data_IF_910955936181
#
_entry.id   IF_910955936181
#
_cell.length_a   1.000
_cell.length_b   1.000
_cell.length_c   1.000
_cell.angle_alpha   90.00
_cell.angle_beta   90.00
_cell.angle_gamma   90.00
#
_symmetry.space_group_name_H-M   'P 1'
#
loop_
_entity.id
_entity.type
_entity.pdbx_description
1 polymer ?
#
# COMPACT_ATOMS: atom_id res chain seq x y z
N UNK A 1 11.27 19.95 -21.66
CA UNK A 1 10.24 19.49 -20.88
C UNK A 1 10.78 20.02 -19.66
N UNK A 2 10.77 21.46 -18.85
CA UNK A 2 11.18 22.44 -17.44
C UNK A 2 10.84 21.14 -16.71
N UNK A 3 11.95 20.17 -16.33
CA UNK A 3 11.74 19.76 -14.65
C UNK A 3 10.84 20.47 -13.52
N UNK A 4 9.42 20.42 -13.47
CA UNK A 4 8.93 21.06 -12.51
C UNK A 4 9.74 20.11 -10.90
N UNK A 5 9.70 21.20 -10.06
CA UNK A 5 10.85 20.09 -8.99
C UNK A 5 9.49 19.06 -8.59
N UNK A 6 9.77 18.53 -8.79
CA UNK A 6 8.39 16.87 -8.20
C UNK A 6 8.55 17.24 -6.27
N UNK A 7 6.99 17.67 -6.33
CA UNK A 7 7.21 17.60 -4.78
C UNK A 7 7.17 16.21 -4.51
N UNK A 8 7.93 16.24 -2.94
CA UNK A 8 8.26 14.66 -2.79
C UNK A 8 6.92 13.96 -2.22
N UNK A 9 6.21 14.64 -2.02
CA UNK A 9 4.32 14.13 -1.78
C UNK A 9 4.30 13.41 -3.41
N UNK A 10 4.86 13.97 -4.36
CA UNK A 10 4.22 13.18 -5.41
C UNK A 10 4.96 12.19 -5.72
N UNK A 11 6.20 11.72 -5.45
CA UNK A 11 7.15 10.41 -5.34
C UNK A 11 6.63 9.48 -4.35
N UNK A 12 6.98 9.86 -3.33
CA UNK A 12 6.38 9.18 -1.84
C UNK A 12 5.03 8.93 -1.55
N UNK A 13 3.97 10.04 -1.51
CA UNK A 13 2.69 9.83 -1.63
C UNK A 13 2.05 8.57 -1.26
N UNK A 14 1.99 7.77 -2.62
CA UNK A 14 1.50 6.59 -2.68
C UNK A 14 2.28 5.78 -1.90
N UNK A 15 3.64 5.37 -2.09
CA UNK A 15 4.45 4.53 -1.21
C UNK A 15 4.11 4.30 0.15
N UNK A 16 3.68 5.49 1.13
CA UNK A 16 3.52 6.12 2.09
C UNK A 16 2.05 5.40 2.62
N UNK A 17 0.95 6.06 1.91
CA UNK A 17 0.03 5.50 1.73
C UNK A 17 -0.18 3.59 2.07
N UNK A 18 0.53 3.06 1.10
CA UNK A 18 0.51 1.61 1.44
C UNK A 18 1.21 0.91 3.11
N UNK A 19 2.30 1.45 3.20
CA UNK A 19 2.89 1.47 4.23
C UNK A 19 2.28 1.47 5.14
N UNK A 20 1.77 2.55 5.65
CA UNK A 20 0.69 2.83 7.29
C UNK A 20 -0.97 1.71 6.39
N UNK A 21 -1.18 1.68 5.50
CA UNK A 21 -2.53 0.55 5.43
C UNK A 21 -1.61 -0.41 5.82
N UNK A 22 -0.35 -0.83 4.99
CA UNK A 22 -0.28 -2.27 5.45
C UNK A 22 0.16 -2.73 6.85
N UNK A 23 0.71 -1.87 7.34
CA UNK A 23 1.19 -1.72 8.92
C UNK A 23 -0.28 -1.78 9.70
N UNK A 24 -1.34 -0.86 9.74
CA UNK A 24 -2.60 -1.31 10.45
C UNK A 24 -3.01 -2.54 10.23
N UNK A 25 -2.58 -3.28 8.98
CA UNK A 25 -3.45 -4.65 8.62
C UNK A 25 -2.54 -5.33 9.09
N UNK A 26 -1.26 -5.58 9.23
CA UNK A 26 -0.59 -6.44 9.87
C UNK A 26 -0.66 -6.61 11.38
N UNK A 27 -0.82 -5.49 12.13
CA UNK A 27 -0.93 -5.08 13.74
C UNK A 27 -2.47 -5.62 13.86
N UNK A 28 -3.44 -5.25 13.06
CA UNK A 28 -4.79 -5.66 13.47
C UNK A 28 -4.88 -7.49 13.29
N UNK A 29 -4.12 -7.92 12.26
CA UNK A 29 -4.19 -9.31 11.75
C UNK A 29 -3.81 -9.88 13.17
N UNK A 30 -2.67 -9.53 13.73
CA UNK A 30 -1.74 -9.82 15.11
C UNK A 30 -2.76 -9.57 16.26
N UNK A 31 -3.48 -8.83 16.76
CA UNK A 31 -4.15 -8.62 17.76
C UNK A 31 -5.80 -8.90 17.53
N UNK A 32 -6.46 -9.24 16.53
CA UNK A 32 -7.87 -9.64 15.55
C UNK A 32 -7.73 -11.38 16.09
N UNK A 33 -8.91 -12.01 15.95
CA UNK A 33 -8.57 -13.14 16.12
C UNK A 33 -10.46 -13.51 15.09
N UNK A 34 -10.29 -14.64 14.50
CA UNK A 34 -11.47 -15.56 13.56
C UNK A 34 -11.71 -14.55 12.38
N UNK A 35 -12.95 -13.57 12.00
CA UNK A 35 -13.22 -12.85 10.89
C UNK A 35 -12.58 -11.32 10.79
N UNK A 36 -11.85 -11.04 12.28
CA UNK A 36 -10.97 -9.84 12.12
C UNK A 36 -9.76 -9.95 11.26
N UNK A 37 -9.41 -11.28 11.65
CA UNK A 37 -8.01 -11.42 11.06
C UNK A 37 -7.95 -11.47 9.59
N UNK A 38 -9.00 -12.43 9.38
CA UNK A 38 -8.93 -12.78 7.58
C UNK A 38 -9.37 -10.83 6.85
N UNK A 39 -9.95 -9.98 7.74
CA UNK A 39 -10.22 -8.68 6.87
C UNK A 39 -8.78 -7.70 7.55
N UNK A 40 -7.97 -8.07 8.56
CA UNK A 40 -6.91 -7.22 8.13
C UNK A 40 -5.88 -7.88 7.57
N UNK A 41 -5.55 -9.43 7.25
CA UNK A 41 -5.13 -9.82 6.07
C UNK A 41 -5.08 -9.46 4.84
N UNK A 42 -6.81 -9.34 4.41
CA UNK A 42 -6.88 -8.65 3.16
C UNK A 42 -6.21 -6.84 2.87
N UNK A 43 -6.07 -6.17 4.34
CA UNK A 43 -5.83 -4.81 4.30
C UNK A 43 -4.38 -5.22 4.25
N UNK A 44 -3.99 -5.75 4.69
CA UNK A 44 -2.18 -6.13 4.44
C UNK A 44 -1.49 -6.72 3.19
N UNK A 45 -2.48 -7.59 2.53
CA UNK A 45 -2.45 -7.38 1.05
C UNK A 45 -2.22 -6.50 0.08
N UNK A 46 -3.36 -5.21 0.31
CA UNK A 46 -3.25 -4.21 -0.32
C UNK A 46 -1.42 -3.58 -0.92
N UNK A 47 -0.56 -3.96 -0.07
CA UNK A 47 0.99 -3.70 -0.42
C UNK A 47 1.21 -4.64 -1.92
N UNK A 48 0.61 -5.58 -1.54
CA UNK A 48 0.78 -6.88 -3.03
C UNK A 48 -0.20 -6.05 -4.12
N UNK A 49 -1.31 -5.97 -4.12
CA UNK A 49 -2.04 -5.35 -5.03
C UNK A 49 -1.71 -4.08 -5.89
N UNK A 50 -1.18 -3.11 -4.90
CA UNK A 50 -0.76 -1.94 -6.04
C UNK A 50 0.42 -2.19 -6.18
N UNK A 51 1.71 -3.08 -5.98
CA UNK A 51 3.06 -3.21 -6.44
C UNK A 51 2.90 -4.02 -7.99
N UNK A 52 1.76 -4.76 -8.13
CA UNK A 52 1.31 -5.40 -9.45
C UNK A 52 0.77 -4.61 -10.23
N UNK A 53 -0.33 -3.79 -9.34
CA UNK A 53 -0.92 -2.77 -10.33
C UNK A 53 -0.02 -1.88 -11.07
N UNK A 54 1.00 -1.46 -10.03
CA UNK A 54 2.29 -0.60 -10.89
C UNK A 54 2.99 -0.99 -11.61
N UNK A 55 3.02 -2.45 -11.44
CA UNK A 55 4.06 -3.38 -12.37
C UNK A 55 3.10 -3.37 -13.81
N UNK A 56 1.56 -3.34 -13.94
CA UNK A 56 1.00 -3.79 -14.69
C UNK A 56 1.23 -2.35 -15.96
N UNK A 57 0.73 -1.37 -15.01
CA UNK A 57 0.67 -0.13 -15.63
C UNK A 57 2.12 0.61 -16.08
N UNK A 58 2.96 0.02 -15.36
CA UNK A 58 4.62 0.39 -16.22
C UNK A 58 4.62 -0.14 -17.41
N UNK A 59 4.20 -1.55 -17.71
CA UNK A 59 4.38 -2.19 -18.66
C UNK A 59 3.17 -2.15 -19.98
N UNK A 60 1.72 -1.35 -20.11
CA UNK A 60 1.45 -0.64 -20.44
C UNK A 60 1.72 0.72 -20.74
#
# INVERSE_FOLDING_TARGET
>A
MSRKDLNIWAIFGAPVAVFVLSLTGLIGALLGDGVWDAVFSALLASTVVVTVWALIRRRR
#
